data_IF_455447341611
#
_entry.id   IF_455447341611
#
_cell.length_a   1.000
_cell.length_b   1.000
_cell.length_c   1.000
_cell.angle_alpha   90.00
_cell.angle_beta   90.00
_cell.angle_gamma   90.00
#
_symmetry.space_group_name_H-M   'P 1'
#
loop_
_entity.id
_entity.type
_entity.pdbx_description
1 polymer ?
#
# COMPACT_ATOMS: atom_id res chain seq x y z
N UNK A 1 -4.63 48.06 -22.91
CA UNK A 1 -5.80 47.95 -22.09
C UNK A 1 -6.32 46.40 -21.69
N UNK A 2 -6.29 45.84 -23.06
CA UNK A 2 -6.85 44.21 -23.16
C UNK A 2 -5.97 43.19 -23.10
N UNK A 3 -4.90 43.22 -22.42
CA UNK A 3 -3.80 42.16 -22.11
C UNK A 3 -4.16 41.87 -20.65
N UNK A 4 -4.06 42.83 -20.27
CA UNK A 4 -4.55 43.16 -18.60
C UNK A 4 -5.52 42.48 -18.12
N UNK A 5 -6.74 42.87 -19.03
CA UNK A 5 -8.09 42.29 -18.37
C UNK A 5 -7.90 40.84 -18.79
N UNK A 6 -7.56 40.02 -19.73
CA UNK A 6 -7.51 38.78 -19.70
C UNK A 6 -6.51 38.06 -19.13
N UNK A 7 -5.03 38.76 -18.67
CA UNK A 7 -4.76 37.97 -18.00
C UNK A 7 -5.04 38.03 -16.19
N UNK A 8 -6.30 39.13 -16.05
CA UNK A 8 -7.06 39.00 -14.60
C UNK A 8 -8.04 37.69 -14.88
N UNK A 9 -8.48 37.74 -16.27
CA UNK A 9 -9.37 36.92 -16.18
C UNK A 9 -9.13 35.24 -16.01
N UNK A 10 -8.18 35.05 -17.12
CA UNK A 10 -6.94 34.15 -16.97
C UNK A 10 -6.96 33.21 -15.15
N UNK A 11 -6.32 34.16 -14.44
CA UNK A 11 -5.64 34.24 -13.51
C UNK A 11 -6.77 33.75 -12.10
N UNK A 12 -8.03 34.72 -12.56
CA UNK A 12 -9.12 34.08 -11.73
C UNK A 12 -9.92 32.84 -11.83
N UNK A 13 -9.36 32.03 -13.13
CA UNK A 13 -10.16 31.04 -14.06
C UNK A 13 -9.54 30.26 -13.06
N UNK A 14 -8.05 30.32 -13.59
CA UNK A 14 -6.92 29.48 -12.91
C UNK A 14 -7.10 28.83 -11.34
N UNK A 15 -7.53 30.25 -10.77
CA UNK A 15 -7.76 30.17 -9.29
C UNK A 15 -8.75 29.36 -8.60
N UNK A 16 -9.99 29.88 -9.40
CA UNK A 16 -11.47 29.01 -9.19
C UNK A 16 -11.44 27.12 -9.27
N UNK A 17 -10.35 26.71 -10.74
CA UNK A 17 -10.34 25.50 -10.64
C UNK A 17 -9.69 24.32 -9.95
N UNK A 18 -8.49 25.20 -9.20
CA UNK A 18 -7.30 24.70 -8.79
C UNK A 18 -8.07 23.69 -6.88
N UNK A 19 -9.09 23.91 -5.91
CA UNK A 19 -9.49 23.42 -5.17
C UNK A 19 -11.04 22.27 -5.97
N UNK A 20 -11.38 22.14 -7.02
CA UNK A 20 -11.68 21.44 -7.61
C UNK A 20 -10.77 20.16 -8.01
N UNK A 21 -10.25 20.79 -9.10
CA UNK A 21 -8.98 19.83 -9.18
C UNK A 21 -8.33 18.73 -8.31
N UNK A 22 -7.99 19.52 -6.99
CA UNK A 22 -7.29 18.90 -5.92
C UNK A 22 -8.24 18.39 -5.58
N UNK A 23 -9.49 18.10 -4.96
CA UNK A 23 -11.06 17.63 -4.95
C UNK A 23 -10.67 16.23 -5.67
N UNK A 24 -10.82 15.93 -6.89
CA UNK A 24 -10.73 15.27 -8.18
C UNK A 24 -9.55 13.90 -8.00
N UNK A 25 -8.37 14.78 -7.95
CA UNK A 25 -7.23 13.99 -7.37
C UNK A 25 -7.35 13.46 -6.09
N UNK A 26 -8.02 13.87 -4.89
CA UNK A 26 -8.24 13.04 -3.76
C UNK A 26 -9.04 11.94 -3.76
N UNK A 27 -10.11 11.73 -4.85
CA UNK A 27 -10.92 11.26 -4.53
C UNK A 27 -10.57 10.28 -5.61
N UNK A 28 -9.79 10.41 -6.63
CA UNK A 28 -9.32 9.80 -7.52
C UNK A 28 -8.33 8.48 -6.57
N UNK A 29 -7.42 8.98 -6.08
CA UNK A 29 -5.94 8.34 -5.03
C UNK A 29 -7.04 7.39 -4.12
N UNK A 30 -8.33 7.62 -3.27
CA UNK A 30 -8.88 7.40 -2.24
C UNK A 30 -9.50 5.91 -3.29
N UNK A 31 -10.29 5.97 -4.43
CA UNK A 31 -10.57 5.10 -5.31
C UNK A 31 -9.76 3.91 -5.94
N UNK A 32 -8.58 4.63 -6.25
CA UNK A 32 -7.14 3.56 -6.45
C UNK A 32 -6.62 2.51 -5.28
N UNK A 33 -6.84 3.36 -4.01
CA UNK A 33 -6.58 2.52 -3.05
C UNK A 33 -7.58 1.39 -2.79
N UNK A 34 -8.44 1.86 -2.52
CA UNK A 34 -9.95 1.08 -2.16
C UNK A 34 -9.80 -0.36 -3.40
N UNK A 35 -9.29 -0.08 -4.88
CA UNK A 35 -9.49 -0.86 -5.81
C UNK A 35 -8.18 -1.91 -6.00
N UNK A 36 -6.98 -1.31 -5.60
CA UNK A 36 -5.94 -1.75 -4.99
C UNK A 36 -5.69 -3.08 -4.22
N UNK A 37 -6.60 -2.50 -2.97
CA UNK A 37 -6.59 -3.08 -1.71
C UNK A 37 -7.57 -4.70 -1.77
N UNK A 38 -8.30 -4.32 -2.56
CA UNK A 38 -10.28 -4.70 -3.02
C UNK A 38 -8.93 -6.12 -3.85
N UNK A 39 -8.11 -5.77 -5.25
CA UNK A 39 -6.92 -6.71 -5.82
C UNK A 39 -6.34 -7.64 -4.92
N UNK A 40 -5.23 -6.91 -3.86
CA UNK A 40 -4.57 -8.07 -2.68
C UNK A 40 -5.82 -9.36 -2.50
N UNK A 41 -6.71 -8.49 -2.22
CA UNK A 41 -7.77 -9.16 -1.35
C UNK A 41 -8.00 -10.71 -2.32
N UNK A 42 -8.34 -10.32 -3.42
CA UNK A 42 -8.56 -11.95 -4.39
C UNK A 42 -6.91 -12.60 -4.65
N UNK A 43 -6.16 -11.85 -5.25
CA UNK A 43 -4.76 -12.11 -5.11
C UNK A 43 -4.59 -13.32 -3.67
N UNK A 44 -4.63 -13.16 -2.48
CA UNK A 44 -4.18 -13.85 -1.41
C UNK A 44 -5.25 -14.72 -1.25
N UNK A 45 -6.89 -14.54 -1.69
CA UNK A 45 -7.14 -16.16 -1.78
C UNK A 45 -6.99 -16.77 -2.28
N UNK A 46 -6.38 -16.65 -3.68
CA UNK A 46 -5.33 -17.22 -4.78
C UNK A 46 -4.51 -17.86 -4.16
N UNK A 47 -3.72 -16.99 -3.61
CA UNK A 47 -2.42 -17.82 -3.11
C UNK A 47 -2.86 -18.53 -1.81
N UNK A 48 -3.81 -18.60 -1.07
CA UNK A 48 -4.13 -19.34 -0.11
C UNK A 48 -4.81 -20.43 -0.93
N UNK A 49 -5.60 -20.68 -2.11
CA UNK A 49 -6.38 -21.84 -2.36
C UNK A 49 -5.01 -22.86 -3.12
N UNK A 50 -3.83 -21.92 -3.81
CA UNK A 50 -2.79 -22.60 -3.98
C UNK A 50 -1.99 -23.41 -2.92
N UNK A 51 -1.73 -22.35 -2.04
CA UNK A 51 -1.14 -23.46 -0.62
C UNK A 51 -1.71 -24.19 -0.07
N UNK A 52 -3.09 -23.93 0.09
CA UNK A 52 -3.89 -25.81 0.13
C UNK A 52 -3.66 -26.78 -1.04
N UNK A 53 -3.88 -26.54 -2.20
CA UNK A 53 -3.73 -27.27 -3.21
C UNK A 53 -2.18 -27.85 -2.84
N UNK A 54 -1.36 -27.22 -3.03
CA UNK A 54 0.31 -27.92 -2.73
C UNK A 54 0.51 -28.67 -1.50
N UNK A 55 -0.53 -28.37 -0.71
CA UNK A 55 -0.21 -29.03 0.88
C UNK A 55 1.02 -27.81 1.73
N UNK A 56 1.10 -26.93 1.04
CA UNK A 56 2.21 -26.18 1.68
C UNK A 56 2.03 -25.34 2.93
N UNK A 57 0.73 -25.42 3.33
CA UNK A 57 0.70 -24.37 5.07
C UNK A 57 1.94 -24.08 5.59
N UNK A 58 2.74 -25.33 5.96
CA UNK A 58 3.89 -24.97 6.84
C UNK A 58 5.71 -24.73 6.00
N UNK A 59 5.38 -24.48 5.01
CA UNK A 59 6.21 -24.32 3.94
C UNK A 59 6.75 -22.60 4.17
N UNK A 60 7.77 -22.37 4.46
CA UNK A 60 8.85 -21.18 4.31
C UNK A 60 8.67 -20.58 2.93
N UNK A 61 8.46 -21.04 1.92
CA UNK A 61 8.44 -20.38 0.72
C UNK A 61 7.34 -21.51 -0.60
N UNK A 62 6.61 -20.79 -1.39
CA UNK A 62 5.93 -20.82 -2.74
C UNK A 62 6.02 -20.56 -3.82
N UNK A 63 6.46 -21.36 -5.24
CA UNK A 63 5.83 -20.50 -6.38
C UNK A 63 4.62 -19.95 -6.48
N UNK A 64 3.85 -18.60 -6.45
CA UNK A 64 2.85 -18.13 -6.95
C UNK A 64 3.30 -17.85 -8.09
N UNK A 65 2.04 -18.05 -9.24
CA UNK A 65 2.96 -17.88 -10.75
C UNK A 65 4.12 -18.38 -10.88
N UNK A 66 4.67 -16.67 -11.37
CA UNK A 66 6.53 -17.52 -11.46
C UNK A 66 7.35 -16.39 -10.69
N UNK A 67 6.99 -16.42 -9.68
CA UNK A 67 7.78 -16.02 -8.65
C UNK A 67 7.79 -16.46 -7.10
N UNK A 68 9.09 -16.79 -6.63
CA UNK A 68 9.27 -16.88 -5.49
C UNK A 68 8.67 -16.55 -4.19
N UNK A 69 7.32 -17.04 -2.96
CA UNK A 69 6.67 -15.75 -2.37
C UNK A 69 7.10 -16.55 -1.04
N UNK A 70 7.72 -16.10 -0.13
CA UNK A 70 8.01 -16.51 1.49
C UNK A 70 7.18 -16.10 1.93
N UNK A 71 6.62 -17.33 2.73
CA UNK A 71 5.23 -17.41 3.73
C UNK A 71 5.76 -17.76 4.99
N UNK A 72 4.84 -16.95 5.77
CA UNK A 72 5.20 -17.08 7.39
C UNK A 72 3.25 -17.28 7.75
N UNK A 73 3.23 -18.43 8.79
CA UNK A 73 1.98 -19.07 8.67
C UNK A 73 1.35 -19.16 8.21
N UNK A 74 1.27 -20.35 6.79
CA UNK A 74 0.45 -20.53 5.95
C UNK A 74 0.06 -19.29 4.58
N UNK A 75 0.57 -18.17 4.72
CA UNK A 75 0.21 -16.25 4.22
C UNK A 75 1.32 -16.24 3.91
N UNK A 76 1.64 -15.61 2.83
CA UNK A 76 2.80 -14.01 2.65
C UNK A 76 3.01 -13.45 3.26
N UNK A 77 4.81 -13.66 3.95
CA UNK A 77 5.01 -12.96 4.96
C UNK A 77 4.58 -11.37 4.23
N UNK A 78 4.47 -10.31 5.45
CA UNK A 78 4.53 -8.82 5.16
C UNK A 78 5.64 -8.30 4.69
N UNK A 79 6.43 -9.37 3.92
CA UNK A 79 7.33 -8.39 3.21
C UNK A 79 7.45 -7.64 1.61
N UNK A 80 7.93 -6.07 0.92
CA UNK A 80 7.47 -6.08 0.01
C UNK A 80 8.24 -6.58 -1.27
N UNK A 81 8.98 -7.98 -1.12
CA UNK A 81 9.21 -8.73 -2.20
C UNK A 81 7.74 -9.85 -2.48
N UNK A 82 7.48 -10.73 -1.13
CA UNK A 82 6.48 -11.36 -1.21
C UNK A 82 5.04 -10.29 -2.02
N UNK A 83 5.15 -9.71 -1.15
CA UNK A 83 3.84 -8.71 -1.25
C UNK A 83 3.52 -8.55 -3.11
N UNK A 84 5.02 -7.54 -3.74
CA UNK A 84 4.81 -7.45 -4.90
C UNK A 84 4.54 -8.42 -5.87
N UNK A 85 5.17 -9.57 -5.35
CA UNK A 85 4.61 -10.84 -6.34
C UNK A 85 3.18 -10.84 -6.35
N UNK A 86 2.36 -10.58 -5.66
CA UNK A 86 0.90 -10.79 -5.62
C UNK A 86 0.26 -9.75 -6.30
N UNK A 87 0.92 -8.97 -6.85
CA UNK A 87 0.17 -7.42 -7.16
C UNK A 87 0.79 -6.88 -8.46
N UNK A 88 -0.40 -6.57 -9.32
CA UNK A 88 0.19 -6.45 -10.77
C UNK A 88 -0.44 -4.62 -10.63
N UNK A 89 0.45 -4.18 -9.96
CA UNK A 89 0.34 -2.37 -9.84
C UNK A 89 2.08 -1.76 -9.89
N UNK A 90 1.92 -0.95 -10.18
CA UNK A 90 3.41 0.31 -10.76
C UNK A 90 4.36 0.29 -9.28
N UNK A 91 5.19 -0.94 -8.94
CA UNK A 91 5.63 -0.98 -7.69
C UNK A 91 7.06 -0.64 -7.74
N UNK A 92 8.25 -0.45 -6.86
CA UNK A 92 9.63 -0.28 -7.32
C UNK A 92 10.12 -1.57 -7.33
N UNK A 93 11.05 -2.07 -8.33
CA UNK A 93 11.58 -3.30 -8.98
C UNK A 93 11.64 -4.04 -7.42
N UNK A 94 12.66 -3.49 -6.43
CA UNK A 94 13.34 -3.68 -5.16
C UNK A 94 13.13 -3.47 -4.47
N UNK A 95 13.11 -3.68 -3.04
CA UNK A 95 13.23 -2.88 -1.69
C UNK A 95 12.12 -2.30 -0.83
N UNK A 96 12.56 -1.47 -0.13
CA UNK A 96 11.57 -0.68 0.17
C UNK A 96 11.58 0.75 -0.36
N UNK A 97 10.72 1.36 -0.16
CA UNK A 97 10.83 2.82 -0.66
C UNK A 97 10.85 3.62 0.51
N UNK A 98 11.60 4.96 -0.03
CA UNK A 98 11.94 5.94 1.34
C UNK A 98 10.12 5.96 1.96
N UNK A 99 10.16 6.59 3.39
CA UNK A 99 8.79 6.59 4.08
C UNK A 99 8.44 8.25 4.07
N UNK A 100 9.76 9.57 4.37
CA UNK A 100 9.62 10.47 4.02
C UNK A 100 10.04 11.30 2.98
N UNK A 101 10.01 10.73 1.94
CA UNK A 101 9.86 11.70 0.59
C UNK A 101 8.98 10.64 -0.29
N UNK A 102 8.23 11.82 -1.77
CA UNK A 102 8.03 10.63 -2.71
C UNK A 102 8.77 9.71 -3.13
N UNK A 103 8.14 8.42 -3.82
CA UNK A 103 9.08 7.90 -4.17
C UNK A 103 8.61 7.83 -5.79
N UNK A 104 10.15 7.74 -6.69
CA UNK A 104 9.92 7.77 -8.00
C UNK A 104 10.16 6.29 -9.23
N UNK A 105 9.71 6.61 -9.94
CA UNK A 105 9.88 5.64 -11.23
C UNK A 105 9.33 4.52 -10.91
N UNK A 106 7.88 4.87 -10.24
CA UNK A 106 6.81 3.73 -9.66
C UNK A 106 5.42 4.08 -9.86
N UNK A 107 4.40 4.13 -9.45
CA UNK A 107 3.02 4.45 -9.48
C UNK A 107 2.77 4.57 -8.29
N UNK A 108 3.06 3.73 -7.06
CA UNK A 108 2.78 3.15 -6.02
C UNK A 108 4.55 3.11 -5.95
N UNK A 109 4.29 3.13 -4.08
CA UNK A 109 5.48 3.07 -3.05
C UNK A 109 5.20 2.20 -2.22
N UNK A 110 6.39 1.61 -1.53
CA UNK A 110 6.06 0.37 -0.98
C UNK A 110 6.84 0.15 0.06
N UNK A 111 6.86 -0.35 1.88
CA UNK A 111 7.63 -0.47 2.66
C UNK A 111 6.67 -1.64 3.74
N UNK A 112 7.51 -2.73 3.37
CA UNK A 112 7.68 -4.28 4.34
C UNK A 112 8.01 -3.97 5.90
N UNK A 113 7.71 -5.23 6.33
CA UNK A 113 8.20 -5.89 6.96
C UNK A 113 8.35 -4.89 8.87
N UNK A 114 6.93 -4.17 8.51
CA UNK A 114 7.03 -3.24 9.73
C UNK A 114 6.18 -3.80 10.63
N UNK A 115 6.39 -3.10 12.06
CA UNK A 115 5.76 -3.89 13.52
C UNK A 115 5.46 -2.76 14.10
N UNK A 116 5.06 -2.66 15.82
CA UNK A 116 5.15 -1.84 16.64
C UNK A 116 6.92 -1.73 16.50
N UNK A 117 7.78 -0.56 17.42
CA UNK A 117 8.96 -0.15 17.54
C UNK A 117 9.93 -0.62 16.60
N UNK A 118 9.75 -0.78 15.19
CA UNK A 118 10.24 -0.80 13.99
C UNK A 118 10.36 0.86 13.75
N UNK A 119 11.53 1.11 12.57
CA UNK A 119 11.91 2.63 12.27
C UNK A 119 11.68 3.88 11.64
N UNK A 120 10.11 2.20 10.71
CA UNK A 120 8.95 2.89 9.64
C UNK A 120 7.96 2.25 9.97
N UNK A 121 7.65 2.60 10.97
CA UNK A 121 6.27 1.76 11.69
C UNK A 121 5.68 3.10 11.74
N UNK A 122 4.12 3.13 10.91
CA UNK A 122 3.22 4.13 11.38
C UNK A 122 1.72 3.21 11.73
N UNK A 123 1.40 4.16 12.55
CA UNK A 123 -0.05 3.55 13.53
C UNK A 123 -1.39 3.21 12.81
N UNK A 124 -1.76 2.53 12.34
CA UNK A 124 -3.13 2.31 11.61
C UNK A 124 -4.35 2.64 12.40
N UNK A 125 -5.22 3.09 11.99
CA UNK A 125 -6.65 3.84 12.62
C UNK A 125 -7.30 2.98 12.83
N UNK A 126 -7.83 2.84 13.77
CA UNK A 126 -8.58 1.36 14.33
C UNK A 126 -8.48 0.06 14.52
N UNK A 127 -6.80 -0.01 14.21
CA UNK A 127 -6.08 -1.48 14.33
C UNK A 127 -5.22 -1.39 15.07
N UNK A 128 -5.65 -2.00 16.39
CA UNK A 128 -4.02 -2.28 17.37
C UNK A 128 -3.16 -3.26 17.26
N UNK A 129 -2.07 -3.30 17.05
CA UNK A 129 -1.14 -4.14 16.78
C UNK A 129 -0.40 -5.12 18.59
N UNK A 130 -0.62 -5.77 18.62
CA UNK A 130 -0.41 -6.82 19.52
C UNK A 130 1.62 -6.72 19.25
N UNK A 131 1.77 -6.30 19.96
CA UNK A 131 3.21 -6.51 19.85
C UNK A 131 4.05 -8.07 20.45
N UNK A 132 3.84 -9.05 19.56
CA UNK A 132 4.09 -10.63 19.49
C UNK A 132 5.45 -10.61 18.71
N UNK A 133 6.65 -9.89 19.92
CA UNK A 133 7.78 -9.50 19.62
C UNK A 133 7.97 -9.71 18.04
N UNK A 134 7.35 -8.74 17.32
CA UNK A 134 7.38 -8.67 15.74
C UNK A 134 7.13 -9.52 15.21
N UNK A 135 6.43 -10.73 15.73
CA UNK A 135 5.75 -12.27 15.01
C UNK A 135 4.85 -11.50 13.52
N UNK A 136 4.42 -10.17 14.09
CA UNK A 136 2.69 -10.06 13.33
C UNK A 136 3.99 -8.86 12.58
N UNK A 137 3.31 -8.49 11.37
CA UNK A 137 4.47 -7.89 10.17
C UNK A 137 3.13 -7.06 9.52
N UNK A 138 3.51 -5.71 8.94
CA UNK A 138 2.63 -5.11 8.04
C UNK A 138 3.85 -4.63 6.72
N UNK A 139 2.59 -4.43 5.57
CA UNK A 139 3.49 -3.89 4.70
C UNK A 139 2.45 -2.38 4.32
N UNK A 140 3.27 -1.35 3.84
CA UNK A 140 2.20 -0.68 3.67
C UNK A 140 2.51 -0.16 1.62
N UNK A 141 1.23 0.30 1.27
CA UNK A 141 1.35 0.89 -0.05
C UNK A 141 1.19 1.90 -0.15
N UNK A 142 1.15 2.93 -0.83
CA UNK A 142 1.17 4.40 -0.50
C UNK A 142 1.12 5.10 -2.34
N UNK A 143 0.61 5.78 -2.73
CA UNK A 143 0.69 6.44 -4.35
C UNK A 143 2.10 7.72 -4.71
N UNK A 144 1.96 7.49 -5.70
CA UNK A 144 3.25 8.31 -6.01
C UNK A 144 3.48 9.81 -5.77
N UNK A 145 3.74 10.67 -4.88
CA UNK A 145 3.60 11.94 -4.92
C UNK A 145 2.98 12.06 -3.54
N UNK A 146 2.74 11.21 -2.22
CA UNK A 146 2.52 11.06 -1.15
C UNK A 146 4.04 10.67 -0.30
N UNK A 147 3.33 10.80 0.45
CA UNK A 147 5.05 9.95 1.90
C UNK A 147 3.72 9.22 2.84
N UNK A 148 4.56 8.00 3.58
CA UNK A 148 3.70 7.27 4.27
C UNK A 148 4.07 7.74 5.54
N UNK A 149 4.91 8.56 6.24
CA UNK A 149 4.89 9.18 7.37
C UNK A 149 4.15 10.38 8.04
N UNK A 150 3.58 11.06 7.05
CA UNK A 150 2.66 12.22 6.79
C UNK A 150 1.37 12.29 6.70
N UNK A 151 0.99 11.05 5.31
CA UNK A 151 -0.10 11.13 4.78
C UNK A 151 -0.84 10.33 5.20
N UNK A 152 -1.94 10.35 5.51
CA UNK A 152 -3.27 9.06 6.02
C UNK A 152 -3.45 8.75 4.34
N UNK A 153 -2.94 8.41 3.52
CA UNK A 153 -3.08 8.07 1.91
C UNK A 153 -2.86 6.94 1.92
N UNK A 154 -2.89 5.55 2.11
CA UNK A 154 -2.20 4.29 2.01
C UNK A 154 -3.11 2.88 2.31
N UNK A 155 -2.75 1.73 1.86
CA UNK A 155 -3.52 0.97 1.90
C UNK A 155 -2.51 -0.27 2.21
N UNK A 156 -3.18 -1.73 3.29
CA UNK A 156 -1.48 -2.05 4.47
C UNK A 156 -2.27 -3.74 4.29
N UNK A 157 -1.13 -4.23 4.50
CA UNK A 157 -1.87 -6.06 4.90
C UNK A 157 -0.70 -6.35 6.05
N UNK A 158 -1.27 -6.67 6.97
CA UNK A 158 -0.91 -7.16 8.09
C UNK A 158 -0.87 -8.60 7.93
N UNK A 159 0.25 -9.63 8.03
CA UNK A 159 0.46 -11.12 8.38
C UNK A 159 0.42 -10.98 10.03
N UNK A 160 -0.34 -11.42 10.11
CA UNK A 160 -1.01 -11.68 11.62
C UNK A 160 -0.68 -13.53 12.21
N UNK A 161 0.90 -13.26 12.34
CA UNK A 161 1.10 -14.83 12.05
C UNK A 161 1.34 -15.63 13.34
N UNK A 162 0.93 -14.70 14.21
CA UNK A 162 0.44 -15.13 15.51
C UNK A 162 -0.55 -16.65 15.92
N UNK A 163 -1.38 -15.68 15.26
CA UNK A 163 -2.43 -16.36 14.83
C UNK A 163 -3.54 -16.88 13.74
N UNK A 164 -2.37 -17.23 12.72
CA UNK A 164 -2.45 -17.45 11.77
C UNK A 164 -3.73 -16.96 10.89
N UNK A 165 -3.73 -15.56 10.76
CA UNK A 165 -4.83 -14.51 10.14
C UNK A 165 -4.00 -13.26 9.56
N UNK A 166 -4.87 -12.85 8.72
CA UNK A 166 -4.01 -11.05 7.34
C UNK A 166 -5.66 -10.72 8.36
N UNK A 167 -4.79 -9.61 7.93
CA UNK A 167 -5.54 -7.76 8.43
C UNK A 167 -5.14 -7.17 7.17
N UNK A 168 -6.53 -6.36 6.19
CA UNK A 168 -6.06 -5.79 4.85
C UNK A 168 -6.85 -4.21 5.32
N UNK A 169 -6.62 -3.17 4.62
CA UNK A 169 -7.50 -2.05 4.80
C UNK A 169 -6.68 -1.51 4.08
N UNK A 170 -7.53 0.10 3.88
CA UNK A 170 -6.72 1.25 3.60
C UNK A 170 -7.37 2.50 4.84
N UNK A 171 -6.75 3.73 4.08
CA UNK A 171 -6.88 5.03 4.79
C UNK A 171 -6.76 5.62 4.34
N UNK A 172 -7.55 6.74 3.75
CA UNK A 172 -7.63 7.51 3.03
C UNK A 172 -7.71 9.24 3.05
N UNK A 173 -7.86 9.13 4.80
CA UNK A 173 -8.27 10.74 5.27
C UNK A 173 -7.05 11.91 4.58
N UNK A 174 -6.26 11.09 4.54
CA UNK A 174 -4.95 11.68 3.94
C UNK A 174 -4.35 12.23 2.67
N UNK A 175 -5.21 11.20 1.95
CA UNK A 175 -5.96 11.32 0.46
C UNK A 175 -6.42 12.66 0.42
#
# INVERSE_FOLDING_TARGET
MEITIVLATLGSIALAALPVLLDIHRQAYASMLHSSQSSLGTSLKFFHAKVVIDDAQDSQQITYVDHQVKMLSGMPEASANSIRALLEIGLPAKGNSPIDKPCHGSDFCIMGNQFPNSAHFVEIPKYQFIDHSGLDRVVYIWPQGYTLESEACYFYYVNQASNRSVVRGHVTEGC
#
